data_IF_271970926022
#
_entry.id   IF_271970926022
#
_cell.length_a   1.000
_cell.length_b   1.000
_cell.length_c   1.000
_cell.angle_alpha   90.00
_cell.angle_beta   90.00
_cell.angle_gamma   90.00
#
_symmetry.space_group_name_H-M   'P 1'
#
loop_
_entity.id
_entity.type
_entity.pdbx_description
1 polymer ?
#
# COMPACT_ATOMS: atom_id res chain seq x y z
N UNK A 1 34.99 -54.71 -15.56
CA UNK A 1 33.65 -53.93 -16.17
C UNK A 1 33.03 -54.71 -15.14
N UNK A 2 32.13 -53.56 -14.50
CA UNK A 2 30.26 -53.84 -14.74
C UNK A 2 30.20 -54.65 -13.38
N UNK A 3 30.37 -54.43 -11.72
CA UNK A 3 29.01 -54.00 -10.77
C UNK A 3 27.89 -54.91 -9.60
N UNK A 4 27.56 -54.73 -9.03
CA UNK A 4 26.52 -54.80 -7.96
C UNK A 4 26.20 -56.40 -7.32
N UNK A 5 26.46 -56.88 -6.31
CA UNK A 5 25.70 -56.45 -5.00
C UNK A 5 24.40 -56.66 -4.73
N UNK A 6 24.59 -58.07 -3.82
CA UNK A 6 23.47 -58.04 -2.22
C UNK A 6 22.18 -57.50 -2.16
N UNK A 7 21.29 -58.63 -1.66
CA UNK A 7 20.52 -58.57 -0.57
C UNK A 7 19.75 -57.96 -0.14
N UNK A 8 18.95 -58.54 0.96
CA UNK A 8 18.78 -59.90 2.32
C UNK A 8 16.99 -59.66 2.53
N UNK A 9 17.27 -60.45 3.41
CA UNK A 9 15.41 -60.49 4.20
C UNK A 9 15.29 -60.84 5.35
N UNK A 10 13.94 -60.70 5.86
CA UNK A 10 13.72 -60.64 7.35
C UNK A 10 13.32 -60.14 8.07
N UNK A 11 12.36 -59.91 8.80
CA UNK A 11 11.66 -59.41 10.40
C UNK A 11 12.05 -59.94 11.89
N UNK A 12 11.74 -59.72 12.90
CA UNK A 12 10.77 -59.83 13.72
C UNK A 12 11.31 -58.97 14.84
N UNK A 13 10.21 -58.71 15.26
CA UNK A 13 9.27 -58.33 16.96
C UNK A 13 10.86 -57.70 18.24
N UNK A 14 10.57 -56.59 18.77
CA UNK A 14 10.57 -56.47 20.36
C UNK A 14 9.90 -55.16 20.80
N UNK A 15 9.63 -55.41 21.81
CA UNK A 15 9.30 -53.85 22.38
C UNK A 15 9.90 -53.32 23.15
N UNK A 16 10.50 -52.08 23.44
CA UNK A 16 11.45 -51.83 24.18
C UNK A 16 10.78 -50.67 25.28
N UNK A 17 11.60 -50.14 26.44
CA UNK A 17 10.77 -49.90 27.36
C UNK A 17 11.57 -48.16 27.07
N UNK A 18 10.26 -46.92 27.54
CA UNK A 18 10.29 -45.42 27.08
C UNK A 18 11.57 -45.10 27.83
N UNK A 19 12.46 -44.88 27.15
CA UNK A 19 13.99 -44.16 27.24
C UNK A 19 13.58 -42.66 27.54
N UNK A 20 14.22 -41.99 28.72
CA UNK A 20 13.87 -40.91 29.28
C UNK A 20 14.80 -40.01 28.66
N UNK A 21 14.52 -38.70 27.78
CA UNK A 21 15.09 -37.88 27.24
C UNK A 21 15.84 -36.67 27.55
N UNK A 22 16.99 -36.99 27.49
CA UNK A 22 18.07 -35.84 28.23
C UNK A 22 17.49 -34.23 28.09
N UNK A 23 16.90 -33.63 29.11
CA UNK A 23 16.65 -32.43 28.83
C UNK A 23 17.63 -30.89 27.76
N UNK A 24 16.52 -30.82 26.83
CA UNK A 24 17.48 -29.84 25.77
C UNK A 24 17.87 -28.95 26.72
N UNK A 25 19.00 -28.43 26.65
CA UNK A 25 20.18 -27.33 26.68
C UNK A 25 19.13 -25.94 26.60
N UNK A 26 18.83 -24.91 27.70
CA UNK A 26 17.82 -23.91 27.72
C UNK A 26 18.22 -23.12 26.25
N UNK A 27 18.15 -23.03 25.46
CA UNK A 27 18.56 -21.89 24.73
C UNK A 27 18.66 -21.08 24.57
N UNK A 28 19.82 -19.74 24.57
CA UNK A 28 20.01 -18.61 25.18
C UNK A 28 18.86 -17.63 24.89
N UNK A 29 17.94 -17.24 26.00
CA UNK A 29 17.14 -16.36 25.91
C UNK A 29 17.53 -14.64 24.76
N UNK A 30 16.81 -14.95 23.29
CA UNK A 30 17.00 -14.14 22.41
C UNK A 30 16.73 -12.49 23.13
N UNK A 31 17.41 -11.64 23.48
CA UNK A 31 16.59 -10.39 23.85
C UNK A 31 15.89 -10.00 23.08
N UNK A 32 15.14 -9.27 23.96
CA UNK A 32 13.74 -9.28 22.91
C UNK A 32 14.28 -7.36 22.52
N UNK A 33 14.27 -7.39 21.40
CA UNK A 33 14.71 -5.96 20.47
C UNK A 33 13.16 -5.33 20.65
N UNK A 34 13.32 -4.18 21.55
CA UNK A 34 12.28 -3.02 22.03
C UNK A 34 11.54 -3.01 20.17
N UNK A 35 10.47 -2.50 20.21
CA UNK A 35 9.38 -2.90 19.36
C UNK A 35 9.90 -1.49 18.56
N UNK A 36 9.68 -0.96 17.01
CA UNK A 36 10.14 0.56 16.95
C UNK A 36 9.79 1.62 17.25
N UNK A 37 9.90 2.82 17.07
CA UNK A 37 8.98 4.02 17.57
C UNK A 37 7.86 3.85 16.94
N UNK A 38 6.74 4.19 17.21
CA UNK A 38 5.54 4.30 16.57
C UNK A 38 6.01 5.62 15.26
N UNK A 39 5.64 5.49 14.14
CA UNK A 39 6.18 6.86 13.38
C UNK A 39 4.97 7.98 13.45
N UNK A 40 5.76 9.03 13.86
CA UNK A 40 5.54 10.40 13.82
C UNK A 40 4.16 10.55 13.40
N UNK A 41 3.08 11.05 13.66
CA UNK A 41 1.61 11.26 12.53
C UNK A 41 2.27 12.57 11.46
N UNK A 42 1.98 12.45 10.27
CA UNK A 42 2.71 12.96 9.37
C UNK A 42 1.53 14.83 10.00
N UNK A 43 2.45 15.58 9.12
CA UNK A 43 2.18 17.38 9.48
C UNK A 43 2.23 18.28 8.16
N UNK A 44 1.41 19.13 8.19
CA UNK A 44 1.43 19.69 6.44
C UNK A 44 2.62 20.08 6.50
N UNK A 45 2.84 20.54 5.61
CA UNK A 45 4.67 21.34 5.13
C UNK A 45 4.45 22.29 3.57
N UNK A 46 2.97 22.30 3.24
CA UNK A 46 3.03 23.32 2.25
C UNK A 46 1.59 23.82 2.41
N UNK A 47 0.96 24.91 1.96
CA UNK A 47 -0.77 25.05 1.56
C UNK A 47 -1.40 23.90 0.99
N UNK A 48 -2.62 23.54 1.51
CA UNK A 48 -3.67 22.79 0.89
C UNK A 48 -3.93 23.29 -0.62
N UNK A 49 -4.07 22.44 -1.57
CA UNK A 49 -4.71 22.94 -2.88
C UNK A 49 -6.45 21.58 -3.24
N UNK A 50 -7.18 22.49 -3.43
CA UNK A 50 -8.06 22.40 -4.04
C UNK A 50 -8.49 21.05 -4.99
N UNK A 51 -9.33 20.54 -4.86
CA UNK A 51 -9.02 19.26 -5.93
C UNK A 51 -11.07 19.34 -5.90
N UNK A 52 -11.58 19.87 -7.60
CA UNK A 52 -12.48 19.46 -7.86
C UNK A 52 -13.16 18.48 -8.06
N UNK A 53 -14.94 17.75 -7.87
CA UNK A 53 -14.67 16.64 -8.62
C UNK A 53 -14.94 16.86 -10.45
N UNK A 54 -14.24 15.45 -10.87
CA UNK A 54 -14.59 15.56 -12.47
C UNK A 54 -15.74 15.70 -12.93
N UNK A 55 -16.33 16.13 -13.78
CA UNK A 55 -17.84 16.39 -14.25
C UNK A 55 -17.58 15.47 -15.54
N UNK A 56 -16.64 14.96 -15.94
CA UNK A 56 -16.75 14.01 -17.33
C UNK A 56 -16.70 12.50 -16.69
N UNK A 57 -17.42 10.90 -17.81
CA UNK A 57 -17.54 10.08 -17.43
C UNK A 57 -15.94 9.60 -17.59
N UNK A 58 -15.62 8.84 -16.81
CA UNK A 58 -14.13 8.12 -16.68
C UNK A 58 -13.73 7.51 -17.88
N UNK A 59 -12.82 7.64 -18.68
CA UNK A 59 -12.32 6.97 -19.11
C UNK A 59 -12.81 5.55 -19.25
N UNK A 60 -12.80 4.48 -20.32
CA UNK A 60 -12.57 3.09 -20.19
C UNK A 60 -11.52 2.88 -19.86
N UNK A 61 -11.57 2.50 -18.62
CA UNK A 61 -9.89 2.22 -17.55
C UNK A 61 -9.79 0.96 -17.14
N UNK A 62 -8.85 0.34 -17.28
CA UNK A 62 -8.45 -1.13 -16.21
C UNK A 62 -7.89 -0.04 -14.89
N UNK A 63 -9.07 -0.79 -13.75
CA UNK A 63 -8.66 -0.25 -12.61
C UNK A 63 -7.29 -1.25 -12.03
N UNK A 64 -6.63 -1.08 -11.37
CA UNK A 64 -5.24 -1.53 -10.83
C UNK A 64 -5.52 -1.37 -9.42
N UNK A 65 -6.22 -0.61 -8.59
CA UNK A 65 -5.79 -0.78 -7.22
C UNK A 65 -6.78 -0.15 -6.90
N UNK A 66 -7.21 -0.30 -5.55
CA UNK A 66 -8.36 -0.25 -4.50
C UNK A 66 -8.01 -0.17 -3.26
N UNK A 67 -8.70 0.94 -2.75
CA UNK A 67 -8.34 0.92 -1.05
C UNK A 67 -10.02 1.53 -0.55
N UNK A 68 -10.75 0.88 0.31
CA UNK A 68 -11.75 1.06 0.77
C UNK A 68 -11.30 2.13 1.66
N UNK A 69 -11.05 3.61 2.08
CA UNK A 69 -10.91 3.83 3.39
C UNK A 69 -11.87 3.65 4.65
N UNK A 70 -11.26 3.38 5.46
CA UNK A 70 -11.88 3.03 7.24
C UNK A 70 -12.97 3.98 7.32
N UNK A 71 -13.93 3.79 7.89
CA UNK A 71 -15.00 4.51 9.15
C UNK A 71 -15.48 5.63 7.70
N UNK A 72 -15.25 5.65 6.37
CA UNK A 72 -15.74 6.85 5.46
C UNK A 72 -16.15 6.42 4.26
N UNK A 73 -17.30 6.43 3.85
CA UNK A 73 -17.99 6.61 2.54
C UNK A 73 -16.92 7.07 0.95
N UNK A 74 -15.43 6.82 1.29
CA UNK A 74 -15.05 7.08 0.45
C UNK A 74 -14.00 5.87 0.05
N UNK A 75 -13.37 6.17 -1.48
CA UNK A 75 -12.44 4.85 -1.83
C UNK A 75 -11.50 5.49 -2.39
N UNK A 76 -10.20 5.28 -2.42
CA UNK A 76 -8.74 5.68 -3.28
C UNK A 76 -8.74 4.32 -4.29
N UNK A 77 -8.76 4.50 -5.68
CA UNK A 77 -8.47 4.14 -6.75
C UNK A 77 -7.34 4.27 -7.78
N UNK A 78 -7.09 3.50 -8.21
CA UNK A 78 -6.31 4.06 -9.59
C UNK A 78 -6.38 3.39 -10.77
N UNK A 79 -5.75 3.65 -12.16
CA UNK A 79 -6.04 3.73 -13.18
C UNK A 79 -4.98 3.21 -14.28
N UNK A 80 -4.44 2.29 -14.67
CA UNK A 80 -3.64 2.30 -15.81
C UNK A 80 -3.63 3.00 -17.17
N UNK A 81 -3.07 4.16 -17.47
CA UNK A 81 -3.09 4.76 -18.10
C UNK A 81 -2.46 6.21 -18.02
N UNK A 82 -1.60 6.67 -16.86
CA UNK A 82 -0.64 7.71 -17.39
C UNK A 82 0.52 6.92 -18.40
N UNK A 83 1.66 7.95 -18.01
CA UNK A 83 2.91 7.81 -19.33
C UNK A 83 3.95 6.57 -18.79
N UNK A 84 3.82 5.68 -18.96
CA UNK A 84 4.99 4.23 -18.45
C UNK A 84 6.03 5.20 -17.97
N UNK A 85 6.27 5.26 -18.75
CA UNK A 85 8.02 6.30 -18.46
C UNK A 85 7.82 7.14 -17.47
N UNK A 86 7.44 7.78 -17.32
CA UNK A 86 7.54 9.15 -16.08
C UNK A 86 6.26 8.58 -14.70
N UNK A 87 5.04 8.50 -14.85
CA UNK A 87 3.54 8.12 -14.08
C UNK A 87 2.90 7.17 -14.14
N UNK A 88 2.68 6.14 -14.08
CA UNK A 88 1.75 5.14 -14.77
C UNK A 88 0.17 5.03 -14.34
N UNK A 89 0.40 5.62 -13.32
CA UNK A 89 -0.88 5.54 -12.49
C UNK A 89 -1.54 7.07 -11.97
N UNK A 90 -2.90 7.42 -13.20
CA UNK A 90 -4.04 7.78 -12.70
C UNK A 90 -4.46 7.71 -11.17
N UNK A 91 -4.33 8.22 -10.10
CA UNK A 91 -4.78 8.01 -8.82
C UNK A 91 -6.07 8.98 -8.24
N UNK A 92 -7.31 8.72 -7.62
CA UNK A 92 -8.32 9.00 -7.65
C UNK A 92 -8.92 8.80 -6.28
N UNK A 93 -9.53 9.81 -5.68
CA UNK A 93 -10.76 9.60 -4.63
C UNK A 93 -11.88 9.61 -5.11
N UNK A 94 -12.53 8.77 -4.68
CA UNK A 94 -14.34 8.42 -5.18
C UNK A 94 -14.85 8.68 -3.81
N UNK A 95 -16.25 8.95 -3.60
CA UNK A 95 -17.41 9.55 -2.93
C UNK A 95 -18.21 8.31 -3.35
N UNK A 96 -19.02 7.59 -2.20
CA UNK A 96 -20.11 7.00 -2.26
C UNK A 96 -20.92 7.98 -2.01
N UNK A 97 -22.28 8.38 -3.06
CA UNK A 97 -23.29 9.20 -2.83
C UNK A 97 -24.38 8.57 -3.24
N UNK A 98 -25.56 8.42 -2.38
CA UNK A 98 -26.82 7.11 -2.38
C UNK A 98 -27.75 8.55 -3.29
N UNK A 99 -28.63 7.57 -3.89
CA UNK A 99 -28.48 6.27 -4.38
C UNK A 99 -27.43 5.70 -5.74
N UNK A 100 -26.83 6.94 -6.17
CA UNK A 100 -26.32 7.11 -7.15
C UNK A 100 -24.91 6.03 -7.47
N UNK A 101 -24.38 5.76 -6.62
CA UNK A 101 -23.06 4.89 -5.68
C UNK A 101 -21.77 5.98 -6.17
N UNK A 102 -20.48 5.28 -6.50
CA UNK A 102 -19.29 5.69 -6.61
C UNK A 102 -19.31 6.71 -8.11
N UNK A 103 -20.30 8.18 -7.87
CA UNK A 103 -20.10 9.13 -8.90
C UNK A 103 -19.32 10.57 -8.99
N UNK A 104 -18.74 10.63 -7.23
CA UNK A 104 -18.23 11.91 -7.23
C UNK A 104 -16.21 11.49 -7.63
N UNK A 105 -15.60 11.84 -7.81
CA UNK A 105 -14.57 11.19 -8.02
C UNK A 105 -13.40 12.44 -8.57
N UNK A 106 -12.14 12.52 -7.89
CA UNK A 106 -11.14 13.42 -7.59
C UNK A 106 -10.01 13.18 -7.98
N UNK A 107 -9.31 13.56 -8.98
CA UNK A 107 -8.20 13.27 -9.22
C UNK A 107 -7.04 13.60 -8.46
N UNK A 108 -6.55 12.63 -7.59
CA UNK A 108 -5.21 12.73 -6.67
C UNK A 108 -4.26 13.41 -7.31
N UNK A 109 -3.54 12.72 -8.56
CA UNK A 109 -2.39 13.08 -8.91
C UNK A 109 -2.14 11.92 -10.14
N UNK A 110 -1.04 12.38 -10.44
CA UNK A 110 -0.56 10.93 -12.02
C UNK A 110 1.09 10.52 -10.52
N UNK A 111 0.81 9.50 -10.83
CA UNK A 111 2.02 8.84 -9.83
C UNK A 111 2.93 7.36 -9.84
N UNK A 112 3.81 6.66 -9.75
CA UNK A 112 4.59 5.70 -9.75
C UNK A 112 3.81 5.09 -9.16
N UNK A 113 3.14 4.62 -7.81
CA UNK A 113 2.50 4.27 -6.64
C UNK A 113 2.37 5.15 -5.50
N UNK A 114 1.64 4.30 -5.20
CA UNK A 114 1.04 5.11 -3.68
C UNK A 114 0.96 4.26 -2.05
N UNK A 115 0.79 4.33 -1.41
CA UNK A 115 0.52 3.53 -0.31
C UNK A 115 -0.46 4.61 1.32
N UNK A 116 -1.27 3.54 1.10
CA UNK A 116 -2.08 4.97 2.21
C UNK A 116 -0.96 4.29 4.12
N UNK A 117 -0.90 5.47 4.98
CA UNK A 117 0.06 5.17 5.85
C UNK A 117 -0.57 5.63 7.16
N UNK A 118 -1.67 6.49 6.75
CA UNK A 118 -2.95 6.96 8.03
C UNK A 118 -4.05 6.84 7.26
N UNK A 119 -5.04 6.92 8.00
CA UNK A 119 -6.50 6.90 7.35
C UNK A 119 -7.26 7.09 8.87
N UNK A 120 -8.38 7.42 8.78
CA UNK A 120 -9.54 7.69 9.57
C UNK A 120 -10.96 8.10 8.63
N UNK A 121 -12.21 8.81 9.50
CA UNK A 121 -13.05 9.04 9.06
C UNK A 121 -13.22 10.42 8.22
N UNK A 122 -12.50 11.15 8.24
CA UNK A 122 -12.07 12.87 7.99
C UNK A 122 -10.71 13.27 7.17
N UNK A 123 -9.93 11.99 6.81
CA UNK A 123 -8.43 12.36 6.70
C UNK A 123 -7.70 10.66 6.19
N UNK A 124 -7.03 10.95 4.86
CA UNK A 124 -6.18 9.86 4.78
C UNK A 124 -4.70 10.57 4.54
N UNK A 125 -3.82 9.59 4.83
CA UNK A 125 -2.37 10.30 4.76
C UNK A 125 -1.87 9.08 3.95
N UNK A 126 -1.65 9.60 2.23
CA UNK A 126 -0.81 9.07 1.20
C UNK A 126 0.92 9.15 0.90
N UNK A 127 1.44 8.21 1.10
CA UNK A 127 2.74 7.67 0.48
C UNK A 127 2.63 7.56 -0.89
N UNK A 128 3.87 8.62 -1.57
CA UNK A 128 3.01 8.38 -3.44
C UNK A 128 4.53 8.47 -3.48
N UNK A 129 4.93 7.99 -4.97
CA UNK A 129 6.03 7.85 -5.95
C UNK A 129 5.76 8.84 -6.82
N UNK A 130 6.38 9.59 -7.15
CA UNK A 130 6.60 10.47 -8.66
C UNK A 130 7.62 10.61 -9.39
N UNK A 131 7.16 11.07 -10.48
CA UNK A 131 8.97 11.59 -11.36
C UNK A 131 8.49 12.32 -11.66
N UNK A 132 9.08 13.51 -12.26
CA UNK A 132 8.95 14.50 -13.41
C UNK A 132 10.63 14.36 -14.18
N UNK A 133 10.14 15.46 -15.38
CA UNK A 133 11.41 16.10 -15.99
C UNK A 133 11.79 17.63 -15.28
N UNK A 134 13.12 17.07 -14.93
CA UNK A 134 13.65 18.95 -14.38
C UNK A 134 14.16 19.44 -15.51
N UNK A 135 13.84 20.86 -15.35
CA UNK A 135 13.50 21.58 -16.31
C UNK A 135 15.70 22.19 -16.53
N UNK A 136 15.74 22.36 -17.86
CA UNK A 136 17.08 22.86 -18.02
C UNK A 136 18.07 21.77 -18.18
N UNK A 137 17.89 20.10 -17.59
CA UNK A 137 18.86 19.20 -17.82
C UNK A 137 17.92 18.06 -18.94
N UNK A 138 16.57 18.14 -18.32
CA UNK A 138 15.78 17.00 -19.44
C UNK A 138 16.17 15.82 -18.45
N UNK A 139 16.57 15.52 -17.58
CA UNK A 139 16.62 14.08 -16.57
C UNK A 139 15.16 14.17 -15.45
N UNK A 140 15.00 12.30 -15.72
CA UNK A 140 14.07 12.34 -14.88
C UNK A 140 14.43 12.03 -13.43
N UNK A 141 13.43 12.90 -12.59
CA UNK A 141 13.83 12.54 -11.17
C UNK A 141 12.42 12.06 -10.69
N UNK A 142 12.69 11.50 -9.14
CA UNK A 142 11.86 10.46 -8.73
C UNK A 142 12.00 10.98 -7.50
N UNK A 143 10.57 11.36 -6.73
CA UNK A 143 10.71 11.39 -5.25
C UNK A 143 9.85 10.85 -4.84
N UNK A 144 9.78 10.44 -3.54
CA UNK A 144 8.83 9.93 -2.36
C UNK A 144 8.44 11.33 -1.61
N UNK A 145 6.57 10.85 -2.01
CA UNK A 145 6.32 12.30 -1.27
C UNK A 145 5.21 12.16 -0.02
N UNK A 146 4.81 12.52 0.75
CA UNK A 146 3.44 12.28 1.98
C UNK A 146 2.19 13.58 1.36
N UNK A 147 0.99 13.13 1.14
CA UNK A 147 0.04 13.96 0.84
C UNK A 147 -0.76 14.00 2.08
N UNK A 148 -1.45 14.68 3.01
CA UNK A 148 -2.43 14.66 3.71
C UNK A 148 -4.03 14.82 2.47
N UNK A 149 -5.23 14.32 3.07
CA UNK A 149 -5.92 14.36 2.15
C UNK A 149 -7.35 14.35 3.13
N UNK A 150 -7.51 15.73 3.53
CA UNK A 150 -8.79 15.84 4.09
C UNK A 150 -10.02 15.54 3.70
N UNK A 151 -10.78 14.76 4.00
CA UNK A 151 -11.80 13.95 3.28
C UNK A 151 -13.46 15.04 3.57
N UNK A 152 -13.68 15.60 2.48
CA UNK A 152 -14.90 16.31 2.38
C UNK A 152 -16.51 15.74 3.25
N UNK A 153 -16.94 16.81 4.16
CA UNK A 153 -17.78 15.99 5.06
C UNK A 153 -19.11 15.98 3.86
N UNK A 154 -19.75 16.13 2.73
CA UNK A 154 -20.30 16.58 1.67
C UNK A 154 -19.44 16.36 0.38
N UNK A 155 -20.16 14.99 -0.33
CA UNK A 155 -19.15 15.15 -1.73
C UNK A 155 -19.49 15.98 -2.89
N UNK A 156 -20.37 17.38 -2.49
CA UNK A 156 -20.21 18.25 -3.50
C UNK A 156 -18.80 19.15 -2.75
N UNK A 157 -18.59 19.01 -1.97
CA UNK A 157 -17.14 19.61 -1.38
C UNK A 157 -16.44 19.56 -2.43
N UNK A 158 -15.13 20.32 -2.62
CA UNK A 158 -13.45 20.04 -2.89
C UNK A 158 -12.76 19.41 -1.76
N UNK A 159 -12.06 18.60 -2.62
CA UNK A 159 -10.83 17.62 -1.30
C UNK A 159 -9.92 18.75 -1.15
N UNK A 160 -9.32 18.52 -0.29
CA UNK A 160 -8.17 19.50 0.37
C UNK A 160 -7.29 18.53 -0.16
N UNK A 161 -5.86 18.89 -0.55
CA UNK A 161 -5.10 18.30 -0.53
C UNK A 161 -3.48 19.36 -0.42
N UNK A 162 -2.96 18.80 0.85
CA UNK A 162 -1.87 19.15 1.56
C UNK A 162 -0.59 18.37 1.39
N UNK A 163 0.89 18.88 0.79
CA UNK A 163 2.20 17.98 1.31
C UNK A 163 2.24 17.92 2.46
N UNK A 164 2.77 16.94 3.20
CA UNK A 164 3.39 16.22 4.19
C UNK A 164 4.59 16.15 4.34
N UNK A 165 5.28 16.27 5.94
CA UNK A 165 6.52 15.11 6.52
C UNK A 165 5.98 14.59 7.38
#
# INVERSE_FOLDING_TARGET
MRTAILAAALALAACQPAAEEPAKPAEPATAETAPPPAPEPARPSGPPKSIEAEDDQMPEAWVTDVHLVKDADFKIFSTAGGDPAINGLYTYLAAYTPPDGWTRVYMLGDFNSWDVLEESATRVVLKISRSWIEEGTGDIKTAEEKLIIDLPATPETPVQVTPAT
#
